data_IF_702153678559
#
_entry.id   IF_702153678559
#
_cell.length_a   1.000
_cell.length_b   1.000
_cell.length_c   1.000
_cell.angle_alpha   90.00
_cell.angle_beta   90.00
_cell.angle_gamma   90.00
#
_symmetry.space_group_name_H-M   'P 1'
#
loop_
_entity.id
_entity.type
_entity.pdbx_description
1 polymer ?
#
# COMPACT_ATOMS: atom_id res chain seq x y z
N UNK A 1 6.81 1.71 -2.91
CA UNK A 1 7.63 2.32 -3.10
C UNK A 1 7.86 3.28 -4.87
N UNK A 2 8.63 1.90 -5.83
CA UNK A 2 8.69 2.29 -7.51
C UNK A 2 7.59 3.07 -7.77
N UNK A 3 6.15 2.54 -7.29
CA UNK A 3 4.78 3.14 -8.10
C UNK A 3 4.71 4.42 -7.80
N UNK A 4 5.07 4.35 -6.29
CA UNK A 4 4.69 5.74 -5.58
C UNK A 4 5.53 7.15 -5.91
N UNK A 5 6.18 6.91 -6.37
CA UNK A 5 7.71 7.86 -6.32
C UNK A 5 7.65 7.74 -7.76
N UNK A 6 7.39 7.03 -8.41
CA UNK A 6 8.05 7.20 -10.04
C UNK A 6 9.53 6.69 -10.00
N UNK A 7 9.60 5.67 -9.50
CA UNK A 7 11.34 5.23 -9.42
C UNK A 7 11.89 4.42 -10.40
N UNK A 8 12.67 4.63 -10.66
CA UNK A 8 13.69 3.56 -11.81
C UNK A 8 13.77 1.94 -10.76
N UNK A 9 15.06 0.97 -11.49
CA UNK A 9 15.41 0.15 -10.02
C UNK A 9 16.20 0.71 -9.73
N UNK A 10 17.44 1.13 -10.85
CA UNK A 10 18.90 1.96 -9.93
C UNK A 10 18.06 3.44 -9.06
N UNK A 11 17.08 4.10 -8.97
CA UNK A 11 16.43 5.25 -8.48
C UNK A 11 16.31 4.53 -6.90
N UNK A 12 15.74 3.04 -7.20
CA UNK A 12 15.15 2.79 -6.59
C UNK A 12 16.34 1.91 -5.38
N UNK A 13 16.93 1.28 -5.41
CA UNK A 13 19.00 0.76 -4.71
C UNK A 13 19.07 2.17 -4.15
N UNK A 14 19.12 3.34 -5.32
CA UNK A 14 19.58 4.36 -4.57
C UNK A 14 19.19 4.79 -2.93
N UNK A 15 17.85 5.00 -3.62
CA UNK A 15 16.67 5.72 -2.45
C UNK A 15 17.01 4.87 -0.96
N UNK A 16 16.99 3.08 -1.34
CA UNK A 16 17.07 2.55 -0.24
C UNK A 16 18.54 2.42 0.65
N UNK A 17 19.76 2.93 -0.59
CA UNK A 17 20.94 3.29 0.48
C UNK A 17 20.89 4.74 1.54
N UNK A 18 20.31 5.93 0.45
CA UNK A 18 20.36 7.20 1.02
C UNK A 18 19.12 7.65 2.21
N UNK A 19 17.97 7.08 1.89
CA UNK A 19 16.82 7.13 2.59
C UNK A 19 16.39 6.42 3.61
N UNK A 20 16.25 6.31 4.84
CA UNK A 20 16.23 5.70 5.75
C UNK A 20 15.30 5.06 6.02
N UNK A 21 13.68 6.31 6.10
CA UNK A 21 12.08 6.08 6.18
C UNK A 21 12.11 5.05 5.04
N UNK A 22 12.59 5.17 3.45
CA UNK A 22 12.40 3.90 3.02
C UNK A 22 12.80 2.48 3.61
N UNK A 23 14.09 2.71 3.56
CA UNK A 23 14.20 1.29 4.49
C UNK A 23 13.66 0.73 5.77
N UNK A 24 13.42 1.80 6.28
CA UNK A 24 12.10 1.67 7.64
C UNK A 24 10.93 0.89 7.17
N UNK A 25 10.40 1.53 5.57
CA UNK A 25 9.02 1.36 5.32
C UNK A 25 9.13 0.08 4.59
N UNK A 26 10.47 -0.55 3.83
CA UNK A 26 10.40 -2.34 3.67
C UNK A 26 10.69 -3.03 4.94
N UNK A 27 11.13 -2.59 5.80
CA UNK A 27 11.71 -3.29 6.52
C UNK A 27 13.01 -4.06 6.36
N UNK A 28 14.16 -3.01 5.86
CA UNK A 28 15.59 -3.67 5.27
C UNK A 28 16.82 -3.02 6.31
N UNK A 29 17.49 -3.60 6.28
CA UNK A 29 18.66 -3.25 7.48
C UNK A 29 19.44 -3.17 5.92
N UNK A 30 20.73 -1.67 6.61
CA UNK A 30 22.05 -1.57 5.93
C UNK A 30 22.90 -2.79 5.77
N UNK A 31 22.86 -3.87 5.90
CA UNK A 31 23.70 -5.06 5.89
C UNK A 31 22.80 -6.13 4.64
N UNK A 32 21.83 -5.57 4.54
CA UNK A 32 21.17 -6.29 3.25
C UNK A 32 19.89 -5.60 2.71
N UNK A 33 21.00 -4.21 1.21
CA UNK A 33 20.10 -3.99 0.44
C UNK A 33 19.99 -4.61 -0.93
N UNK A 34 18.64 -4.52 -1.47
CA UNK A 34 18.93 -5.17 -2.90
C UNK A 34 19.78 -4.27 -3.90
N UNK A 35 20.13 -5.18 -4.67
CA UNK A 35 21.00 -4.05 -6.10
C UNK A 35 19.52 -3.86 -6.94
N UNK A 36 20.43 -2.98 -7.84
CA UNK A 36 19.30 -2.86 -8.90
C UNK A 36 19.10 -4.16 -9.83
N UNK A 37 19.53 -5.12 -9.65
CA UNK A 37 19.39 -6.61 -10.09
C UNK A 37 18.40 -7.08 -9.61
N UNK A 38 18.27 -7.09 -8.40
CA UNK A 38 17.64 -7.72 -7.70
C UNK A 38 15.87 -6.97 -7.63
N UNK A 39 16.25 -5.96 -7.65
CA UNK A 39 14.89 -5.15 -7.95
C UNK A 39 14.05 -5.07 -9.00
N UNK A 40 14.80 -5.14 -9.89
CA UNK A 40 14.53 -5.80 -11.40
C UNK A 40 13.59 -6.94 -11.64
N UNK A 41 14.46 -8.15 -10.66
CA UNK A 41 14.11 -9.15 -10.46
C UNK A 41 12.97 -9.64 -9.81
N UNK A 42 12.75 -8.76 -8.47
CA UNK A 42 11.31 -8.80 -7.81
C UNK A 42 9.95 -8.00 -9.13
N UNK A 43 10.87 -7.32 -9.54
CA UNK A 43 9.68 -7.11 -10.68
C UNK A 43 9.00 -8.04 -11.51
N UNK A 44 9.52 -8.58 -12.22
CA UNK A 44 9.63 -9.73 -13.30
C UNK A 44 8.76 -11.10 -12.19
N UNK A 45 8.91 -11.39 -11.59
CA UNK A 45 8.54 -12.04 -10.17
C UNK A 45 6.82 -11.51 -10.19
N UNK A 46 6.50 -10.56 -10.07
CA UNK A 46 5.05 -9.53 -9.97
C UNK A 46 4.57 -9.71 -11.04
N UNK A 47 5.25 -9.41 -12.12
CA UNK A 47 4.69 -9.10 -13.56
C UNK A 47 4.38 -10.54 -13.82
N UNK A 48 4.53 -12.07 -13.06
CA UNK A 48 3.98 -13.37 -13.42
C UNK A 48 2.18 -13.13 -13.26
N UNK A 49 1.79 -14.20 -14.49
CA UNK A 49 0.15 -13.72 -14.57
C UNK A 49 -0.92 -14.39 -13.20
N UNK A 50 -0.20 -14.41 -12.32
CA UNK A 50 -0.78 -15.02 -11.05
C UNK A 50 -0.47 -14.01 -10.04
N UNK A 51 0.70 -13.90 -9.86
CA UNK A 51 1.45 -13.24 -7.94
C UNK A 51 0.90 -12.12 -8.23
N UNK A 52 0.43 -11.59 -8.50
CA UNK A 52 -0.52 -9.82 -8.55
C UNK A 52 -1.57 -10.25 -8.17
N UNK A 53 -2.34 -11.29 -8.57
CA UNK A 53 -3.75 -11.13 -8.24
C UNK A 53 -4.06 -11.85 -6.57
N UNK A 54 -2.97 -12.65 -6.63
CA UNK A 54 -2.53 -13.42 -5.40
C UNK A 54 -2.27 -12.35 -4.44
N UNK A 55 -1.41 -11.40 -4.69
CA UNK A 55 -0.66 -10.56 -3.63
C UNK A 55 -2.21 -9.47 -3.32
N UNK A 56 -2.48 -9.32 -4.09
CA UNK A 56 -3.53 -8.15 -4.06
C UNK A 56 -4.97 -8.57 -3.12
N UNK A 57 -5.47 -9.97 -3.39
CA UNK A 57 -6.44 -10.84 -2.66
C UNK A 57 -5.85 -10.77 -1.51
N UNK A 58 -4.79 -11.18 -0.90
CA UNK A 58 -4.72 -11.17 0.47
C UNK A 58 -4.21 -9.80 1.05
N UNK A 59 -4.00 -8.87 0.24
CA UNK A 59 -3.93 -7.24 0.93
C UNK A 59 -5.15 -7.18 1.12
N UNK A 60 -6.06 -7.33 0.40
CA UNK A 60 -7.90 -7.01 0.73
C UNK A 60 -8.17 -7.35 1.75
N UNK A 61 -7.55 -8.76 1.91
CA UNK A 61 -8.50 -9.68 2.81
C UNK A 61 -7.58 -9.04 4.58
N UNK A 62 -6.32 -8.39 5.01
CA UNK A 62 -5.66 -7.60 5.42
C UNK A 62 -6.38 -6.52 5.68
N UNK A 63 -6.78 -5.61 4.72
CA UNK A 63 -6.94 -4.48 4.97
C UNK A 63 -9.08 -4.52 5.72
N UNK A 64 -9.54 -5.38 4.92
CA UNK A 64 -11.32 -5.88 5.58
C UNK A 64 -11.10 -6.48 6.67
N UNK A 65 -10.00 -6.93 7.19
CA UNK A 65 -10.09 -7.21 8.91
C UNK A 65 -9.71 -5.98 10.07
N UNK A 66 -9.46 -5.22 8.93
CA UNK A 66 -9.28 -3.37 9.81
C UNK A 66 -9.98 -2.35 9.12
N UNK A 67 -10.97 -3.16 8.93
CA UNK A 67 -12.66 -2.65 8.30
C UNK A 67 -12.68 -1.54 7.13
N UNK A 68 -11.17 -1.73 6.16
CA UNK A 68 -10.73 -0.61 4.98
C UNK A 68 -10.96 -1.65 4.22
N UNK A 69 -11.72 -1.27 2.22
CA UNK A 69 -11.92 -1.81 1.35
C UNK A 69 -10.99 -1.16 0.76
N UNK A 70 -10.07 -2.03 -0.40
CA UNK A 70 -9.76 -1.31 -1.48
C UNK A 70 -10.24 -1.99 -2.62
N UNK A 71 -10.50 -1.40 -3.55
CA UNK A 71 -11.20 -1.27 -4.94
C UNK A 71 -10.01 -0.91 -6.20
N UNK A 72 -10.44 -1.47 -7.23
CA UNK A 72 -9.50 -1.48 -8.61
C UNK A 72 -10.53 -0.30 -9.04
N UNK A 73 -9.79 0.82 -9.45
CA UNK A 73 -10.58 1.73 -10.43
C UNK A 73 -10.87 3.12 -9.63
N UNK A 74 -10.44 2.97 -8.44
CA UNK A 74 -11.11 4.69 -7.69
C UNK A 74 -10.28 4.60 -6.45
N UNK A 75 -9.35 5.57 -6.20
CA UNK A 75 -8.57 6.79 -5.35
C UNK A 75 -9.87 7.10 -5.12
N UNK A 76 -10.27 6.62 -3.70
CA UNK A 76 -11.26 8.07 -2.90
C UNK A 76 -10.27 8.41 -1.95
N UNK A 77 -10.96 9.56 -1.42
CA UNK A 77 -10.18 10.13 0.10
C UNK A 77 -11.97 9.68 0.59
N UNK A 78 -11.25 9.02 1.83
CA UNK A 78 -11.36 8.76 2.89
C UNK A 78 -11.71 9.74 4.22
N UNK A 79 -12.46 10.32 5.13
CA UNK A 79 -12.33 11.42 5.81
C UNK A 79 -12.60 10.47 7.11
N UNK A 80 -11.78 9.86 8.09
CA UNK A 80 -12.07 9.39 9.12
C UNK A 80 -13.21 10.24 9.99
N UNK A 81 -14.43 9.96 10.29
CA UNK A 81 -15.54 10.83 10.59
C UNK A 81 -15.58 9.80 11.79
N UNK A 82 -15.38 10.52 13.24
CA UNK A 82 -15.97 10.28 14.82
C UNK A 82 -17.21 9.81 14.55
N UNK A 83 -17.69 8.43 14.90
CA UNK A 83 -18.87 8.26 15.18
C UNK A 83 -19.44 9.07 16.37
N UNK A 84 -20.13 10.04 16.20
CA UNK A 84 -21.00 10.32 17.63
C UNK A 84 -21.42 9.30 18.28
N UNK A 85 -21.09 8.73 19.63
CA UNK A 85 -21.76 7.70 20.67
C UNK A 85 -22.96 7.15 20.28
N UNK A 86 -23.65 6.46 19.84
CA UNK A 86 -24.81 5.68 19.83
C UNK A 86 -24.89 4.97 20.83
N UNK A 87 -25.28 5.37 21.73
CA UNK A 87 -25.63 4.25 23.30
C UNK A 87 -25.89 3.00 23.12
N UNK A 88 -24.91 2.41 23.13
CA UNK A 88 -25.30 0.66 23.37
C UNK A 88 -24.17 0.20 21.92
N UNK A 89 -22.90 0.38 22.28
CA UNK A 89 -21.96 -1.02 22.55
C UNK A 89 -20.23 -0.58 22.55
N UNK A 90 -19.85 -1.44 23.17
CA UNK A 90 -18.30 -1.20 23.61
C UNK A 90 -17.66 -1.68 22.45
N UNK A 91 -15.91 -0.70 22.28
CA UNK A 91 -15.18 -0.92 21.94
C UNK A 91 -15.10 -0.29 20.01
N UNK A 92 -14.72 0.66 20.56
CA UNK A 92 -14.20 1.53 18.79
C UNK A 92 -15.04 1.38 17.65
N UNK A 93 -16.27 2.09 17.08
CA UNK A 93 -16.51 1.67 16.21
C UNK A 93 -16.48 3.23 15.48
N UNK A 94 -15.00 3.01 14.23
CA UNK A 94 -15.10 3.90 13.35
C UNK A 94 -15.71 3.15 12.14
N UNK A 95 -16.48 4.36 11.78
CA UNK A 95 -17.24 3.93 10.38
C UNK A 95 -16.87 4.45 9.22
N UNK A 96 -16.29 4.24 7.99
CA UNK A 96 -15.87 4.50 6.78
C UNK A 96 -16.70 4.96 6.16
N UNK A 97 -17.10 6.09 6.06
CA UNK A 97 -18.12 6.47 5.05
C UNK A 97 -17.44 7.05 3.77
N UNK A 98 -17.10 6.43 3.07
CA UNK A 98 -16.71 6.84 1.70
C UNK A 98 -17.73 7.87 0.75
N UNK A 99 -16.85 8.81 0.57
CA UNK A 99 -17.15 9.91 -0.16
C UNK A 99 -16.77 10.12 -1.41
N UNK A 100 -17.59 9.21 -2.43
CA UNK A 100 -17.26 8.92 -3.84
C UNK A 100 -16.82 10.77 -4.16
N UNK A 101 -15.53 11.27 -4.10
CA UNK A 101 -15.84 12.37 -5.27
C UNK A 101 -14.72 11.66 -7.00
N UNK A 102 -15.10 11.68 -7.62
CA UNK A 102 -14.65 11.12 -8.81
C UNK A 102 -13.61 11.87 -9.39
N UNK A 103 -12.22 11.61 -10.00
CA UNK A 103 -11.30 12.22 -10.56
C UNK A 103 -10.93 11.05 -11.41
N UNK A 104 -10.39 11.85 -13.01
CA UNK A 104 -10.68 10.89 -14.08
C UNK A 104 -8.95 10.48 -13.72
N UNK A 105 -9.72 8.75 -14.40
CA UNK A 105 -8.03 7.92 -13.91
C UNK A 105 -6.73 7.98 -14.90
N UNK A 106 -6.00 7.19 -14.45
CA UNK A 106 -4.61 7.71 -15.70
C UNK A 106 -5.17 6.03 -16.67
#
# INVERSE_FOLDING_TARGET
>A
MQLLYNLSDLAMEDALYEIESMRHFADLRLDRLPDENAILNFRHLLEQPSLGKVLVKEVNKHLEKNGLILREGRIVDATIISASESRKASMDCYSFRILSAALPAF
#
